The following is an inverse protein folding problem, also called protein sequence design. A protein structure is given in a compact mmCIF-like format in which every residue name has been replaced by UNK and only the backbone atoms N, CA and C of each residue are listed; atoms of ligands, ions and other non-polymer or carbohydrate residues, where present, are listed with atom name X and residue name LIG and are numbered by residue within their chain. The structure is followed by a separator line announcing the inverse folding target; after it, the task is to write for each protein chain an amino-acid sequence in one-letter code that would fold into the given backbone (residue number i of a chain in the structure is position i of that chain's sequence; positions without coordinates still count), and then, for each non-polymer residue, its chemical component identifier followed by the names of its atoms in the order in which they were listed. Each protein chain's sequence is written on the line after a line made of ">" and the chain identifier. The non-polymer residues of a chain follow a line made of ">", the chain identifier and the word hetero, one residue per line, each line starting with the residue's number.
data_IF_349672080174
#
_entry.id   IF_349672080174
#
_cell.length_a   1.000
_cell.length_b   1.000
_cell.length_c   1.000
_cell.angle_alpha   90.00
_cell.angle_beta   90.00
_cell.angle_gamma   90.00
#
_symmetry.space_group_name_H-M   'P 1'
#
loop_
_entity.id
_entity.type
_entity.pdbx_description
1 polymer ?
#
# COMPACT_ATOMS: atom_id res chain seq x y z
N UNK A 1 10.59 6.10 -8.67
CA UNK A 1 9.94 6.32 -7.33
C UNK A 1 9.37 5.26 -6.77
N UNK A 2 8.98 5.22 -5.43
CA UNK A 2 8.23 4.04 -4.93
C UNK A 2 7.08 4.54 -4.35
N UNK A 3 5.98 3.53 -4.50
CA UNK A 3 5.02 4.17 -3.42
C UNK A 3 5.12 3.21 -1.92
N UNK A 4 4.96 3.97 -1.14
CA UNK A 4 4.91 3.23 0.46
C UNK A 4 3.83 3.02 1.15
N UNK A 5 3.55 2.12 2.02
CA UNK A 5 2.19 2.20 2.97
C UNK A 5 2.92 1.66 4.37
N UNK A 6 2.32 3.13 4.78
CA UNK A 6 2.60 3.27 5.89
C UNK A 6 1.30 4.31 6.78
N UNK A 7 1.68 3.62 7.94
CA UNK A 7 0.44 4.09 8.61
C UNK A 7 -1.32 3.95 8.43
N UNK A 8 -1.71 2.70 7.48
CA UNK A 8 -2.58 2.67 6.85
C UNK A 8 -2.61 3.67 5.22
N UNK A 9 -1.77 3.94 4.82
CA UNK A 9 -1.65 4.95 3.82
C UNK A 9 -0.62 4.87 2.50
N UNK A 10 -0.80 4.56 1.59
CA UNK A 10 -0.03 4.99 0.02
C UNK A 10 0.20 6.12 0.19
N UNK A 11 1.63 6.21 0.03
CA UNK A 11 2.31 7.83 -0.72
C UNK A 11 3.27 7.25 -1.27
N UNK A 12 3.38 8.40 -2.36
CA UNK A 12 4.32 8.48 -3.29
C UNK A 12 6.02 8.68 -2.26
N UNK A 13 6.86 8.24 -2.55
CA UNK A 13 8.41 8.50 -2.24
C UNK A 13 9.34 8.61 -3.35
N UNK A 14 10.14 9.41 -3.86
CA UNK A 14 9.89 10.95 -3.00
C UNK A 14 8.54 11.02 -3.54
N UNK A 15 8.11 12.60 -2.26
CA UNK A 15 7.27 13.68 -3.01
C UNK A 15 7.16 13.85 -4.28
N UNK A 16 6.37 14.43 -5.07
CA UNK A 16 6.40 14.73 -6.15
C UNK A 16 7.36 16.37 -6.09
N UNK A 17 6.73 17.05 -5.06
CA UNK A 17 7.23 18.14 -5.04
C UNK A 17 9.10 18.01 -4.88
N UNK A 18 9.27 17.35 -4.53
CA UNK A 18 10.72 16.56 -3.88
C UNK A 18 11.48 16.40 -5.45
N UNK A 19 10.57 15.65 -6.58
CA UNK A 19 10.69 15.35 -7.64
C UNK A 19 11.02 16.34 -8.20
N UNK A 20 9.95 17.17 -8.55
CA UNK A 20 9.81 18.66 -9.29
C UNK A 20 11.33 20.04 -8.69
N UNK A 21 11.31 19.52 -7.33
CA UNK A 21 12.83 20.23 -7.10
C UNK A 21 14.18 19.83 -7.59
N UNK A 22 14.18 18.40 -7.70
CA UNK A 22 15.47 17.69 -7.93
C UNK A 22 15.78 18.32 -9.65
N UNK A 23 14.82 17.85 -10.45
CA UNK A 23 14.67 18.32 -11.54
C UNK A 23 15.58 19.30 -11.66
N UNK A 24 14.43 20.55 -11.50
CA UNK A 24 15.08 21.86 -11.45
C UNK A 24 16.29 22.15 -10.81
N UNK A 25 16.85 21.64 -10.06
CA UNK A 25 18.19 21.32 -9.43
C UNK A 25 19.31 21.22 -10.20
N UNK A 26 19.02 19.84 -10.77
CA UNK A 26 19.83 18.80 -12.14
C UNK A 26 19.78 20.22 -13.30
N UNK A 27 18.89 20.87 -13.83
CA UNK A 27 18.69 21.68 -14.80
C UNK A 27 19.51 22.92 -14.18
N UNK A 28 19.91 23.55 -13.55
CA UNK A 28 20.14 24.71 -12.89
C UNK A 28 21.78 23.83 -12.28
N UNK A 29 22.19 22.79 -12.76
CA UNK A 29 23.46 22.44 -12.03
C UNK A 29 24.16 22.39 -13.84
N UNK A 30 23.44 21.81 -15.02
CA UNK A 30 23.64 21.84 -16.19
C UNK A 30 24.33 23.11 -16.37
N UNK A 31 23.19 24.49 -16.54
CA UNK A 31 23.61 25.92 -16.91
C UNK A 31 24.42 26.28 -16.06
N UNK A 32 24.85 25.86 -14.92
CA UNK A 32 25.89 25.93 -13.73
C UNK A 32 27.44 26.19 -14.93
N UNK A 33 26.92 25.03 -14.69
CA UNK A 33 28.54 24.13 -15.56
C UNK A 33 29.07 24.47 -16.87
N UNK A 34 27.93 25.07 -17.86
CA UNK A 34 28.57 25.32 -19.38
C UNK A 34 28.68 26.55 -19.37
N UNK A 35 29.29 27.39 -18.19
CA UNK A 35 29.28 29.13 -18.51
C UNK A 35 30.66 29.24 -18.65
N UNK A 36 31.53 28.29 -18.14
CA UNK A 36 33.57 28.36 -18.59
C UNK A 36 34.07 27.52 -19.46
N UNK A 37 33.43 27.97 -20.91
CA UNK A 37 33.90 27.17 -21.66
C UNK A 37 35.44 27.43 -22.66
N UNK A 38 36.29 26.91 -22.40
CA UNK A 38 37.99 27.80 -22.67
C UNK A 38 38.04 27.73 -24.19
N UNK A 39 38.34 29.02 -24.62
CA UNK A 39 38.52 28.85 -26.57
C UNK A 39 39.86 27.97 -26.87
N UNK A 40 39.70 27.72 -28.28
CA UNK A 40 41.14 27.02 -28.62
C UNK A 40 42.22 27.91 -28.33
N UNK A 41 42.43 28.99 -28.32
CA UNK A 41 43.35 29.56 -28.11
C UNK A 41 44.29 29.21 -26.71
N UNK A 42 43.47 29.06 -25.66
CA UNK A 42 43.76 28.25 -24.18
C UNK A 42 43.77 26.91 -23.93
N UNK A 43 43.17 26.08 -25.04
CA UNK A 43 43.67 24.87 -24.79
C UNK A 43 44.95 24.35 -25.79
N UNK A 44 45.34 25.13 -26.26
CA UNK A 44 46.54 24.95 -27.35
C UNK A 44 47.94 25.48 -26.59
N UNK A 45 47.52 26.66 -26.27
CA UNK A 45 48.68 27.24 -25.71
C UNK A 45 48.99 27.34 -24.25
N UNK A 46 48.30 26.48 -23.28
CA UNK A 46 48.71 26.46 -21.67
C UNK A 46 48.90 27.50 -21.30
N UNK A 47 48.13 29.04 -21.35
CA UNK A 47 49.29 30.22 -20.85
C UNK A 47 48.32 30.20 -19.53
N UNK A 48 49.48 31.39 -18.79
CA UNK A 48 48.73 31.80 -17.51
C UNK A 48 47.54 32.29 -17.58
N UNK A 49 46.94 32.71 -18.71
CA UNK A 49 45.81 33.76 -18.48
C UNK A 49 44.64 33.21 -19.49
N UNK A 50 44.24 31.81 -19.08
CA UNK A 50 42.59 31.26 -20.06
C UNK A 50 42.16 31.78 -20.10
N UNK A 51 41.43 32.37 -21.13
CA UNK A 51 40.38 33.05 -21.96
C UNK A 51 39.31 32.26 -22.35
N UNK A 52 38.17 32.32 -21.26
CA UNK A 52 36.90 31.72 -21.32
C UNK A 52 35.74 32.34 -22.09
N UNK A 53 35.10 31.51 -22.96
CA UNK A 53 33.68 32.67 -23.53
C UNK A 53 32.28 32.10 -22.14
N UNK A 54 32.10 34.04 -22.09
CA UNK A 54 30.73 33.76 -21.26
C UNK A 54 30.28 32.50 -21.99
N UNK A 55 29.40 31.87 -21.66
CA UNK A 55 28.20 30.50 -21.84
C UNK A 55 27.06 31.37 -20.97
N UNK A 56 26.91 32.10 -19.66
CA UNK A 56 25.74 32.01 -19.31
C UNK A 56 24.77 31.94 -20.05
N UNK A 57 23.77 31.57 -19.98
CA UNK A 57 22.28 31.34 -20.61
C UNK A 57 21.60 32.51 -19.68
N UNK A 58 21.04 33.80 -20.68
CA UNK A 58 19.74 34.53 -19.68
C UNK A 58 18.91 34.23 -19.33
N UNK A 59 19.00 35.19 -18.22
CA UNK A 59 18.04 34.94 -17.23
C UNK A 59 16.44 34.77 -17.44
N UNK A 60 16.16 35.25 -18.49
CA UNK A 60 14.65 35.67 -19.45
C UNK A 60 14.58 33.59 -20.28
N UNK A 61 15.94 33.53 -20.27
CA UNK A 61 15.64 32.05 -21.39
C UNK A 61 15.94 31.09 -20.44
N UNK A 62 16.85 31.44 -19.25
CA UNK A 62 16.44 29.86 -18.25
C UNK A 62 15.53 29.56 -17.41
N UNK A 63 14.91 31.12 -17.29
CA UNK A 63 13.31 31.19 -16.78
C UNK A 63 12.25 30.14 -17.50
N UNK A 64 12.39 30.58 -18.52
CA UNK A 64 11.50 29.86 -20.05
C UNK A 64 11.20 28.58 -20.00
N UNK A 65 12.50 27.91 -19.59
CA UNK A 65 12.86 26.99 -19.93
C UNK A 65 12.78 26.27 -18.91
N UNK A 66 13.25 26.52 -17.57
CA UNK A 66 12.34 25.61 -16.00
C UNK A 66 11.19 25.88 -16.20
N UNK A 67 10.28 26.61 -16.45
CA UNK A 67 8.94 26.49 -16.62
C UNK A 67 8.39 25.63 -17.29
N UNK A 68 9.38 25.46 -18.50
CA UNK A 68 8.89 24.47 -19.49
C UNK A 68 8.88 22.97 -19.22
N UNK A 69 10.37 22.76 -18.52
CA UNK A 69 10.43 22.07 -17.56
C UNK A 69 9.34 21.56 -16.75
N UNK A 70 9.28 22.08 -15.56
CA UNK A 70 8.44 22.12 -14.64
C UNK A 70 6.59 21.73 -15.20
N UNK A 71 6.52 22.20 -16.11
CA UNK A 71 4.89 21.96 -16.77
C UNK A 71 5.15 20.51 -17.47
N UNK A 72 5.84 20.07 -18.25
CA UNK A 72 6.74 18.66 -18.68
C UNK A 72 6.18 17.68 -17.67
N UNK A 73 7.39 18.16 -15.88
CA UNK A 73 7.27 17.38 -15.47
C UNK A 73 5.96 16.97 -14.47
N UNK A 74 5.27 17.74 -14.43
CA UNK A 74 3.93 17.62 -14.37
C UNK A 74 2.96 16.62 -14.90
N UNK A 75 2.79 17.39 -16.07
CA UNK A 75 2.51 16.21 -17.45
C UNK A 75 2.33 14.64 -17.27
N UNK A 76 3.80 14.53 -17.18
CA UNK A 76 4.74 13.21 -17.10
C UNK A 76 4.05 12.76 -16.13
N UNK A 77 4.09 13.23 -14.61
CA UNK A 77 3.70 12.66 -12.94
C UNK A 77 2.29 12.36 -13.56
N UNK A 78 1.33 13.21 -14.20
CA UNK A 78 -0.13 12.48 -14.34
C UNK A 78 -0.89 11.32 -14.50
N UNK A 79 0.37 10.60 -15.32
CA UNK A 79 -0.15 9.13 -16.39
C UNK A 79 0.10 8.32 -14.73
N UNK A 80 1.18 8.23 -14.12
CA UNK A 80 1.64 7.60 -12.77
C UNK A 80 0.77 8.13 -11.72
N UNK A 81 -0.26 9.13 -11.36
CA UNK A 81 -0.85 9.32 -10.83
C UNK A 81 -2.48 8.96 -11.09
N UNK A 82 -2.64 8.75 -12.17
CA UNK A 82 -3.72 8.23 -12.41
C UNK A 82 -3.55 6.53 -12.45
N UNK A 83 -2.71 6.23 -12.75
CA UNK A 83 -2.59 4.58 -12.63
C UNK A 83 -2.68 4.22 -11.20
N UNK A 84 -2.44 5.50 -10.53
CA UNK A 84 -2.43 5.10 -8.64
C UNK A 84 -3.50 5.19 -8.37
N UNK A 85 -4.40 6.28 -8.69
CA UNK A 85 -5.63 6.25 -8.21
C UNK A 85 -6.50 5.22 -8.53
N UNK A 86 -6.39 4.67 -10.23
CA UNK A 86 -7.65 3.62 -10.53
C UNK A 86 -6.86 2.61 -10.25
N UNK A 87 -5.68 1.83 -10.53
CA UNK A 87 -5.50 0.57 -9.94
C UNK A 87 -4.96 0.56 -8.87
N UNK A 88 -4.87 0.72 -7.41
CA UNK A 88 -4.30 1.07 -6.29
C UNK A 88 -5.75 1.61 -5.30
N UNK A 89 -6.05 2.78 -5.54
CA UNK A 89 -6.44 3.63 -4.52
C UNK A 89 -8.49 3.48 -4.67
N UNK A 90 -8.78 3.27 -5.61
CA UNK A 90 -10.22 2.35 -5.89
C UNK A 90 -10.44 1.20 -5.73
N UNK A 91 -9.52 0.27 -6.00
CA UNK A 91 -10.01 -1.13 -5.48
C UNK A 91 -9.69 -1.25 -4.28
N UNK A 92 -9.13 -0.79 -3.48
CA UNK A 92 -8.36 -1.59 -2.34
C UNK A 92 -8.75 0.03 -1.56
N UNK A 93 -9.36 1.11 -1.44
CA UNK A 93 -9.76 1.84 -0.48
C UNK A 93 -10.31 1.60 0.62
N UNK A 94 -10.98 0.84 1.00
CA UNK A 94 -11.93 -0.08 2.51
C UNK A 94 -10.81 -0.44 2.69
N UNK A 95 -9.39 -0.76 2.68
CA UNK A 95 -8.35 -1.83 3.39
C UNK A 95 -7.71 -0.49 3.86
N UNK A 96 -7.30 0.47 3.83
CA UNK A 96 -6.71 1.57 4.10
C UNK A 96 -7.46 2.65 5.03
N UNK A 97 -8.29 3.28 4.72
CA UNK A 97 -9.19 3.74 5.26
C UNK A 97 -9.99 3.43 6.78
N UNK A 98 -9.76 2.13 7.06
CA UNK A 98 -9.82 1.18 8.16
C UNK A 98 -11.56 0.59 8.17
N UNK A 99 -12.20 0.81 7.04
CA UNK A 99 -13.56 0.85 6.80
C UNK A 99 -13.71 -1.34 6.92
N UNK A 100 -12.77 -2.20 6.35
CA UNK A 100 -12.69 -3.18 6.49
C UNK A 100 -12.53 -3.40 8.04
N UNK A 101 -11.76 -3.29 8.31
CA UNK A 101 -11.65 -3.45 10.03
C UNK A 101 -12.47 -3.12 11.03
N UNK A 102 -13.46 -1.98 10.86
CA UNK A 102 -15.08 -2.04 11.31
C UNK A 102 -16.37 -2.51 10.90
N UNK A 103 -16.17 -3.04 9.56
CA UNK A 103 -16.64 -4.07 9.40
C UNK A 103 -16.48 -5.70 9.86
N UNK A 104 -15.31 -5.83 10.16
CA UNK A 104 -14.63 -7.11 10.58
C UNK A 104 -15.28 -7.16 12.35
N UNK A 105 -14.92 -5.61 12.68
CA UNK A 105 -15.41 -5.81 14.42
C UNK A 105 -17.21 -5.52 14.18
N UNK A 106 -17.76 -5.16 13.54
CA UNK A 106 -19.50 -5.17 13.38
C UNK A 106 -19.83 -6.47 13.00
N UNK A 107 -19.20 -7.14 12.35
CA UNK A 107 -19.73 -8.46 12.03
C UNK A 107 -19.65 -9.59 13.71
N UNK A 108 -18.39 -9.39 13.85
CA UNK A 108 -18.50 -9.89 15.35
C UNK A 108 -19.49 -9.32 16.35
N UNK A 109 -19.93 -8.66 16.60
CA UNK A 109 -20.56 -7.77 17.58
C UNK A 109 -22.21 -8.16 16.40
N UNK A 110 -22.76 -8.09 15.57
CA UNK A 110 -24.12 -8.76 15.16
C UNK A 110 -24.33 -10.35 14.83
N UNK A 111 -23.10 -11.02 15.23
CA UNK A 111 -23.06 -12.87 15.61
C UNK A 111 -23.51 -13.03 16.90
N UNK A 112 -24.36 -12.18 17.73
CA UNK A 112 -24.80 -12.52 18.65
C UNK A 112 -25.98 -13.42 18.81
N UNK A 113 -25.59 -14.71 18.61
CA UNK A 113 -26.18 -15.64 19.33
C UNK A 113 -25.06 -17.63 18.98
N UNK A 114 -24.64 -17.62 20.04
CA UNK A 114 -24.02 -18.54 20.36
C UNK A 114 -25.48 -19.67 21.48
N UNK A 115 -26.39 -19.00 21.37
CA UNK A 115 -27.31 -19.80 22.33
C UNK A 115 -28.58 -20.63 21.21
N UNK A 116 -28.02 -20.88 20.33
CA UNK A 116 -28.26 -22.46 19.45
C UNK A 116 -27.20 -23.42 19.55
N UNK A 117 -26.21 -23.10 20.06
CA UNK A 117 -25.26 -24.19 20.28
C UNK A 117 -25.69 -24.74 21.68
N UNK A 118 -26.35 -23.78 22.22
CA UNK A 118 -26.99 -24.08 24.12
C UNK A 118 -28.01 -25.54 24.45
N UNK A 119 -28.56 -24.50 22.88
CA UNK A 119 -30.13 -25.12 22.98
C UNK A 119 -29.78 -26.90 22.00
N UNK A 120 -28.74 -27.11 21.78
CA UNK A 120 -27.69 -28.14 20.21
C UNK A 120 -27.40 -29.15 21.63
N UNK A 121 -26.50 -28.63 22.34
CA UNK A 121 -25.79 -29.37 23.45
C UNK A 121 -26.97 -29.96 24.56
N UNK A 122 -27.50 -29.02 25.11
CA UNK A 122 -28.85 -29.78 25.88
C UNK A 122 -29.44 -30.82 25.30
N UNK A 123 -29.72 -30.61 24.04
CA UNK A 123 -30.39 -31.73 23.44
C UNK A 123 -30.06 -33.27 23.32
N UNK A 124 -28.54 -33.13 23.52
CA UNK A 124 -27.68 -34.33 23.60
C UNK A 124 -26.48 -34.78 24.69
N UNK A 125 -27.52 -35.25 25.51
CA UNK A 125 -26.39 -35.69 26.70
C UNK A 125 -25.93 -37.13 26.44
N UNK A 126 -25.08 -37.29 25.87
CA UNK A 126 -24.57 -38.31 25.00
C UNK A 126 -23.05 -38.68 24.95
N UNK A 127 -22.65 -39.42 26.13
CA UNK A 127 -21.06 -39.31 26.02
C UNK A 127 -20.46 -39.39 25.01
N UNK A 128 -20.66 -40.19 23.69
CA UNK A 128 -20.12 -41.02 22.44
C UNK A 128 -19.89 -39.41 21.41
N UNK A 129 -20.34 -38.31 21.91
CA UNK A 129 -20.25 -37.27 20.40
C UNK A 129 -19.22 -36.62 20.82
N UNK A 130 -18.53 -36.59 22.12
CA UNK A 130 -17.24 -35.68 21.96
C UNK A 130 -15.90 -35.82 20.56
N UNK A 131 -15.80 -36.82 20.29
CA UNK A 131 -15.05 -37.13 19.03
C UNK A 131 -15.54 -36.72 17.91
N UNK A 132 -16.75 -36.24 17.52
CA UNK A 132 -17.03 -35.15 16.19
C UNK A 132 -17.44 -33.79 16.83
N UNK A 133 -17.38 -33.67 18.16
CA UNK A 133 -17.48 -31.82 18.17
C UNK A 133 -15.94 -31.38 17.63
N UNK A 134 -14.91 -31.77 17.43
CA UNK A 134 -13.71 -31.33 16.75
C UNK A 134 -14.33 -30.70 15.45
N UNK A 135 -15.00 -31.54 14.79
CA UNK A 135 -15.43 -31.15 13.30
C UNK A 135 -17.15 -30.87 12.99
N UNK A 136 -17.75 -29.79 13.93
CA UNK A 136 -18.49 -29.39 14.53
C UNK A 136 -18.16 -27.93 15.32
N UNK A 137 -17.86 -26.94 14.09
CA UNK A 137 -17.45 -26.17 14.19
C UNK A 137 -18.85 -25.48 13.99
N UNK A 138 -19.50 -24.28 14.73
CA UNK A 138 -21.03 -24.16 14.89
C UNK A 138 -21.92 -24.12 13.49
N UNK A 139 -22.77 -23.77 13.08
CA UNK A 139 -23.74 -23.61 12.32
C UNK A 139 -23.25 -22.53 11.59
N UNK A 140 -22.81 -21.26 12.26
CA UNK A 140 -22.36 -20.10 11.41
C UNK A 140 -20.36 -19.91 11.15
N UNK A 141 -20.25 -21.60 11.17
CA UNK A 141 -18.64 -21.72 10.69
C UNK A 141 -18.40 -21.46 9.29
N UNK A 142 -19.23 -21.62 8.45
CA UNK A 142 -19.42 -21.73 7.40
C UNK A 142 -19.05 -20.13 6.62
N UNK A 143 -20.18 -18.88 7.69
CA UNK A 143 -20.01 -17.48 7.03
C UNK A 143 -18.83 -16.74 7.67
N UNK A 144 -18.14 -17.34 8.81
CA UNK A 144 -16.25 -16.94 9.50
C UNK A 144 -15.63 -17.72 8.10
N UNK A 145 -15.33 -19.08 8.04
CA UNK A 145 -14.90 -19.26 6.86
C UNK A 145 -14.62 -18.81 5.63
N UNK A 146 -16.09 -18.41 5.15
CA UNK A 146 -16.31 -17.43 3.56
C UNK A 146 -15.70 -16.21 4.16
N UNK A 147 -15.77 -15.15 4.89
CA UNK A 147 -15.28 -14.12 5.18
C UNK A 147 -13.79 -14.60 4.98
N UNK A 148 -13.51 -15.09 6.32
CA UNK A 148 -11.46 -15.27 5.99
C UNK A 148 -10.94 -15.58 4.18
N UNK A 149 -11.72 -16.55 3.84
CA UNK A 149 -11.31 -16.91 2.24
C UNK A 149 -11.57 -15.73 1.35
N UNK A 150 -12.50 -14.93 1.56
CA UNK A 150 -12.86 -14.07 1.09
C UNK A 150 -11.15 -13.01 1.18
N UNK A 151 -11.06 -12.66 2.29
CA UNK A 151 -9.72 -11.80 2.58
C UNK A 151 -8.96 -12.77 2.25
N UNK A 152 -8.41 -13.94 2.37
CA UNK A 152 -7.00 -14.79 1.79
C UNK A 152 -7.12 -14.57 0.02
N UNK A 153 -8.60 -15.00 -0.34
CA UNK A 153 -8.51 -14.32 -2.06
C UNK A 153 -7.61 -13.11 -2.43
N UNK A 154 -8.54 -12.08 -1.50
CA UNK A 154 -7.99 -10.56 -1.88
C UNK A 154 -6.25 -10.64 -1.36
N UNK A 155 -5.79 -11.02 -0.58
CA UNK A 155 -4.47 -10.87 -0.48
C UNK A 155 -3.20 -11.80 -1.53
N UNK A 156 -4.14 -12.61 -2.18
CA UNK A 156 -3.85 -13.07 -3.21
C UNK A 156 -3.90 -12.46 -4.16
N UNK A 157 -5.34 -12.12 -4.96
CA UNK A 157 -5.58 -10.39 -5.93
C UNK A 157 -4.09 -9.84 -6.10
N UNK A 158 -4.14 -8.83 -4.62
CA UNK A 158 -3.19 -7.79 -4.71
C UNK A 158 -1.77 -7.94 -4.78
N UNK A 159 -1.41 -9.71 -4.55
CA UNK A 159 -0.14 -9.99 -5.37
C UNK A 159 -0.14 -10.15 -6.49
N UNK A 160 -0.87 -10.43 -7.25
CA UNK A 160 -1.43 -10.21 -8.72
C UNK A 160 -0.77 -8.43 -9.43
N UNK A 161 -0.74 -7.55 -8.95
CA UNK A 161 -0.67 -6.31 -9.21
C UNK A 161 1.02 -6.59 -9.84
N UNK A 162 1.26 -5.30 -10.34
CA UNK A 162 2.52 -5.26 -11.13
C UNK A 162 3.77 -4.84 -9.76
N UNK A 163 5.08 -5.44 -9.91
CA UNK A 163 5.86 -4.94 -9.23
C UNK A 163 6.57 -3.41 -9.61
N UNK A 164 6.45 -3.50 -10.45
CA UNK A 164 6.84 -2.09 -11.20
C UNK A 164 5.93 -1.20 -12.34
N UNK A 165 6.09 -0.40 -12.92
CA UNK A 165 4.90 0.10 -14.00
C UNK A 165 5.95 1.17 -14.37
N UNK A 166 6.54 1.37 -15.93
CA UNK A 166 7.26 1.99 -16.30
C UNK A 166 6.55 3.65 -17.34
N UNK A 167 7.07 4.60 -16.81
CA UNK A 167 6.22 5.90 -17.56
C UNK A 167 7.55 6.15 -18.22
N UNK A 168 7.41 7.52 -18.96
CA UNK A 168 8.03 8.57 -19.48
C UNK A 168 9.66 8.97 -18.96
N UNK A 169 9.10 9.49 -17.44
CA UNK A 169 9.84 10.06 -16.57
C UNK A 169 10.47 9.25 -15.35
N UNK A 170 9.34 8.27 -15.14
CA UNK A 170 9.18 7.65 -13.90
C UNK A 170 8.91 6.69 -13.98
N UNK A 171 9.90 5.58 -13.30
CA UNK A 171 9.67 4.05 -13.17
C UNK A 171 8.91 4.13 -11.51
N UNK A 172 7.58 3.43 -11.71
CA UNK A 172 6.62 3.78 -10.14
C UNK A 172 7.06 2.07 -9.84
N UNK A 173 7.54 1.81 -8.51
CA UNK A 173 7.59 0.52 -7.59
C UNK A 173 6.62 0.52 -6.81
N UNK A 174 6.18 -0.55 -6.88
CA UNK A 174 4.44 -0.95 -6.07
C UNK A 174 4.94 -2.33 -5.17
N UNK A 175 5.79 -2.51 -5.03
CA UNK A 175 6.47 -3.48 -4.38
C UNK A 175 5.94 -4.11 -2.38
N UNK A 176 6.48 -2.33 -2.15
CA UNK A 176 5.94 -2.19 -0.54
C UNK A 176 4.32 -2.19 -0.73
N UNK A 177 3.78 -1.65 -1.45
CA UNK A 177 2.30 -1.51 -1.66
C UNK A 177 1.86 -2.98 -1.64
N UNK A 178 2.05 -3.80 -2.46
CA UNK A 178 1.30 -5.03 -2.65
C UNK A 178 1.82 -5.74 -1.30
N UNK A 179 2.87 -5.98 -0.51
CA UNK A 179 3.33 -6.37 0.77
C UNK A 179 2.56 -5.90 1.52
N UNK A 180 2.18 -4.88 1.63
CA UNK A 180 1.67 -4.09 2.91
C UNK A 180 0.47 -4.27 2.69
N UNK A 181 -0.83 -3.83 1.71
CA UNK A 181 -2.17 -4.68 1.58
C UNK A 181 -2.00 -5.61 1.66
N UNK A 182 -1.55 -6.79 0.97
CA UNK A 182 -1.76 -8.55 1.62
C UNK A 182 -1.49 -8.36 3.03
N UNK A 183 -0.12 -7.99 3.82
CA UNK A 183 -0.47 -8.08 5.18
C UNK A 183 -1.38 -7.79 5.64
N UNK A 184 -1.91 -6.43 5.35
CA UNK A 184 -3.45 -6.12 6.10
C UNK A 184 -4.63 -7.02 5.61
N UNK A 185 -4.31 -7.63 5.14
CA UNK A 185 -5.59 -8.74 4.58
C UNK A 185 -5.06 -9.94 5.69
N UNK A 186 -4.46 -10.47 5.76
CA UNK A 186 -3.75 -11.67 6.58
C UNK A 186 -3.53 -11.46 8.13
N UNK A 187 -3.54 -9.65 8.56
CA UNK A 187 -3.97 -9.01 10.03
C UNK A 187 -5.75 -9.24 9.85
N UNK A 188 -5.87 -8.60 9.35
CA UNK A 188 -7.81 -8.88 9.15
C UNK A 188 -8.27 -9.91 9.78
N UNK A 189 -7.83 -11.25 8.66
CA UNK A 189 -8.16 -12.63 8.77
C UNK A 189 -7.81 -13.62 10.02
N UNK A 190 -6.40 -12.54 10.55
CA UNK A 190 -5.72 -13.30 11.76
C UNK A 190 -6.39 -13.07 13.24
N UNK A 191 -7.17 -11.41 13.07
CA UNK A 191 -8.02 -10.96 14.00
C UNK A 191 -9.07 -11.66 14.21
N UNK A 192 -10.25 -12.02 12.94
CA UNK A 192 -11.12 -12.59 13.16
C UNK A 192 -11.13 -13.87 13.29
N UNK A 193 -9.97 -14.94 13.17
CA UNK A 193 -9.71 -16.23 13.66
C UNK A 193 -9.21 -16.28 15.43
N UNK A 194 -8.63 -15.21 15.67
CA UNK A 194 -8.55 -15.29 16.90
C UNK A 194 -9.64 -14.62 18.04
N UNK A 195 -10.54 -13.98 17.78
CA UNK A 195 -11.59 -13.58 18.27
C UNK A 195 -12.72 -14.78 18.35
N UNK A 196 -13.12 -15.38 17.36
CA UNK A 196 -13.72 -16.61 16.99
C UNK A 196 -13.48 -17.66 18.21
N UNK A 197 -11.58 -18.12 18.07
CA UNK A 197 -11.41 -19.00 19.34
C UNK A 197 -11.64 -18.85 20.46
N UNK A 198 -11.17 -17.00 20.95
CA UNK A 198 -11.59 -16.60 22.26
C UNK A 198 -13.54 -16.98 22.25
N UNK A 199 -14.10 -16.45 21.91
CA UNK A 199 -15.48 -16.64 21.99
C UNK A 199 -15.74 -17.83 22.37
N UNK A 200 -15.33 -18.90 21.33
CA UNK A 200 -15.60 -20.21 21.44
C UNK A 200 -15.17 -21.18 23.19
N UNK A 201 -13.74 -20.63 23.20
CA UNK A 201 -13.24 -21.02 24.22
C UNK A 201 -14.34 -20.71 25.53
N UNK A 202 -14.76 -19.19 25.56
CA UNK A 202 -15.13 -18.44 26.69
C UNK A 202 -16.47 -19.15 26.88
N UNK A 203 -17.35 -19.63 25.87
CA UNK A 203 -18.94 -21.09 25.71
C UNK A 203 -18.54 -21.90 26.54
N UNK A 204 -17.39 -22.49 25.80
CA UNK A 204 -16.96 -23.87 26.30
C UNK A 204 -16.36 -23.76 28.11
N UNK A 205 -15.88 -22.65 28.33
CA UNK A 205 -15.73 -22.61 29.84
C UNK A 205 -16.93 -22.45 30.77
N UNK A 206 -17.87 -21.28 30.31
CA UNK A 206 -19.38 -21.39 30.78
C UNK A 206 -19.96 -22.64 31.03
N UNK A 207 -19.87 -23.46 29.63
CA UNK A 207 -20.43 -25.25 30.13
C UNK A 207 -20.04 -25.70 30.57
N UNK A 208 -18.83 -25.95 31.06
CA UNK A 208 -18.47 -26.57 31.91
C UNK A 208 -18.59 -26.12 33.38
N UNK A 209 -18.33 -25.16 33.62
CA UNK A 209 -18.82 -24.28 35.11
C UNK A 209 -20.67 -24.68 35.05
N UNK A 210 -21.48 -24.88 34.48
CA UNK A 210 -22.98 -25.01 34.42
C UNK A 210 -23.34 -26.69 34.67
N UNK A 211 -22.21 -27.19 33.98
CA UNK A 211 -22.30 -28.92 34.36
C UNK A 211 -21.79 -29.43 35.74
N UNK A 212 -20.97 -28.84 36.47
CA UNK A 212 -20.22 -28.93 37.73
C UNK A 212 -21.09 -28.57 38.93
#
# INVERSE_FOLDING_TARGET
>A
MYLTFENQRVKFFPSYEDLEELIVFVAQQIMDSLQKVPTIQSWLHQQANNRYIDGKVPDHIASLALTKLRNAAKSNFQRPLEFFQKTIVQPYSYLFDGTESKSVDAFLKEDGDFKDYRNYLQRKEDPFTWHFLYLLIPFNGPFYLQYITKLHNLAQEVMLLPDAEYFDLIRLDCEDVKVGLSKECQRLANTLLERVATKLRQTNKEYVSCVS
#
